data_IF_748662296407
#
_entry.id   IF_748662296407
#
_cell.length_a   1.000
_cell.length_b   1.000
_cell.length_c   1.000
_cell.angle_alpha   90.00
_cell.angle_beta   90.00
_cell.angle_gamma   90.00
#
_symmetry.space_group_name_H-M   'P 1'
#
loop_
_entity.id
_entity.type
_entity.pdbx_description
1 polymer ?
#
# COMPACT_ATOMS: atom_id res chain seq x y z
N UNK A 1 -23.65 -23.88 30.18
CA UNK A 1 -23.38 -23.13 29.15
C UNK A 1 -22.28 -22.86 28.72
N UNK A 2 -21.79 -23.59 27.76
CA UNK A 2 -20.56 -23.86 26.71
C UNK A 2 -20.37 -22.68 26.20
N UNK A 3 -19.27 -21.68 26.16
CA UNK A 3 -18.77 -20.44 25.26
C UNK A 3 -17.81 -20.83 24.71
N UNK A 4 -17.72 -21.45 23.29
CA UNK A 4 -16.71 -21.63 22.49
C UNK A 4 -16.12 -20.35 21.93
N UNK A 5 -14.73 -19.96 21.37
CA UNK A 5 -14.04 -18.74 21.26
C UNK A 5 -13.05 -19.06 20.16
N UNK A 6 -12.92 -18.52 19.30
CA UNK A 6 -11.78 -18.65 18.03
C UNK A 6 -11.15 -17.51 17.81
N UNK A 7 -9.88 -17.12 17.98
CA UNK A 7 -8.86 -16.26 17.72
C UNK A 7 -8.53 -15.69 16.67
N UNK A 8 -8.71 -14.78 15.90
CA UNK A 8 -8.13 -14.83 14.13
C UNK A 8 -6.99 -13.94 14.96
N UNK A 9 -6.01 -14.46 14.04
CA UNK A 9 -4.55 -13.91 13.72
C UNK A 9 -4.28 -12.86 12.41
N UNK A 10 -4.44 -11.65 12.29
CA UNK A 10 -4.68 -10.73 11.06
C UNK A 10 -3.43 -11.03 10.13
N UNK A 11 -2.89 -11.72 8.80
CA UNK A 11 -1.50 -12.02 8.76
C UNK A 11 -0.97 -10.38 8.38
N UNK A 12 -0.22 -10.61 7.30
CA UNK A 12 0.16 -8.73 6.57
C UNK A 12 -0.52 -8.74 5.28
N UNK A 13 -0.76 -7.34 5.09
CA UNK A 13 -2.19 -7.16 3.99
C UNK A 13 -1.25 -6.05 3.57
N UNK A 14 -1.15 -5.68 2.16
CA UNK A 14 -0.64 -4.39 1.47
C UNK A 14 -1.22 -3.15 2.27
N UNK A 15 -2.18 -3.03 3.04
CA UNK A 15 -3.14 -1.77 3.31
C UNK A 15 -2.04 -1.18 4.45
N UNK A 16 -1.03 -1.98 5.08
CA UNK A 16 -0.19 -2.02 6.58
C UNK A 16 1.49 -0.56 5.74
N UNK A 17 1.24 -1.06 4.94
CA UNK A 17 2.89 -0.09 4.04
C UNK A 17 2.25 1.23 3.50
N UNK A 18 2.76 2.16 3.44
CA UNK A 18 1.97 4.06 3.87
C UNK A 18 3.54 4.57 2.85
N UNK A 19 4.12 3.98 2.82
CA UNK A 19 5.04 4.33 1.46
C UNK A 19 5.21 3.33 0.53
N UNK A 20 5.75 3.65 -0.86
CA UNK A 20 5.65 3.64 -2.09
C UNK A 20 7.01 2.19 -2.20
N UNK A 21 8.06 2.91 -1.09
CA UNK A 21 9.12 1.88 -1.33
C UNK A 21 9.23 0.46 -0.12
N UNK A 22 8.52 0.73 0.92
CA UNK A 22 7.59 -0.41 2.03
C UNK A 22 6.99 -1.54 1.31
N UNK A 23 5.88 -0.66 0.32
CA UNK A 23 4.97 -1.31 -0.34
C UNK A 23 5.54 -2.07 -1.30
N UNK A 24 7.02 -1.65 -2.42
CA UNK A 24 7.41 -2.41 -3.32
C UNK A 24 8.47 -3.27 -2.98
N UNK A 25 8.56 -3.37 -1.65
CA UNK A 25 9.79 -4.38 -1.56
C UNK A 25 8.99 -5.32 -0.47
N UNK A 26 7.27 -5.48 -0.59
CA UNK A 26 6.98 -6.75 -0.06
C UNK A 26 7.24 -7.92 -0.61
N UNK A 27 6.51 -8.78 0.65
CA UNK A 27 7.03 -10.18 -0.18
C UNK A 27 6.09 -10.30 -1.38
N UNK A 28 6.06 -10.94 -2.25
CA UNK A 28 5.41 -11.34 -3.14
C UNK A 28 3.84 -12.34 -3.39
N UNK A 29 4.00 -12.64 -2.49
CA UNK A 29 2.52 -13.49 -1.75
C UNK A 29 1.51 -13.00 -1.55
N UNK A 30 1.76 -11.55 -1.56
CA UNK A 30 0.82 -10.65 -1.70
C UNK A 30 -0.52 -9.89 -2.87
N UNK A 31 0.69 -10.18 -3.73
CA UNK A 31 0.10 -9.14 -4.93
C UNK A 31 0.11 -7.56 -4.68
N UNK A 32 1.05 -7.28 -3.49
CA UNK A 32 0.53 -5.45 -3.72
C UNK A 32 0.95 -4.55 -5.19
N UNK A 33 0.52 -3.47 -4.78
CA UNK A 33 0.55 -2.45 -5.72
C UNK A 33 0.52 -0.91 -4.75
N UNK A 34 1.62 -0.29 -5.51
CA UNK A 34 1.80 1.08 -4.61
C UNK A 34 0.63 1.75 -6.04
N UNK A 35 -0.21 2.77 -5.57
CA UNK A 35 -1.22 3.53 -6.11
C UNK A 35 -0.68 5.10 -5.95
N UNK A 36 -0.16 5.51 -7.10
CA UNK A 36 0.61 6.88 -6.94
C UNK A 36 -0.56 7.85 -6.68
N UNK A 37 -1.63 8.19 -7.34
CA UNK A 37 -2.73 8.95 -7.46
C UNK A 37 -3.49 9.03 -5.71
N UNK A 38 -3.54 7.92 -4.97
CA UNK A 38 -4.03 8.09 -3.67
C UNK A 38 -2.98 7.68 -2.85
N UNK A 39 -1.65 7.60 -2.87
CA UNK A 39 -0.49 7.54 -2.23
C UNK A 39 -1.15 6.13 -1.53
N UNK A 40 -1.16 4.79 -1.88
CA UNK A 40 -1.48 3.96 -0.77
C UNK A 40 -1.02 2.73 -1.44
N UNK A 41 -0.74 1.61 -0.76
CA UNK A 41 -0.38 0.25 -1.33
C UNK A 41 -1.77 -0.79 -1.10
N UNK A 42 -1.95 -1.11 -2.08
CA UNK A 42 -3.05 -2.13 -1.64
C UNK A 42 -2.86 -3.34 -3.10
N UNK A 43 -3.54 -4.55 -2.55
CA UNK A 43 -3.75 -5.78 -3.79
C UNK A 43 -5.21 -5.00 -4.65
N UNK A 44 -5.61 -3.80 -4.33
CA UNK A 44 -7.26 -4.04 -4.50
C UNK A 44 -8.44 -4.42 -3.88
N UNK A 45 -8.13 -4.58 -2.85
CA UNK A 45 -9.58 -5.79 -2.26
C UNK A 45 -9.23 -5.43 -0.53
N UNK A 46 -9.20 -3.95 -0.08
CA UNK A 46 -8.98 -3.55 0.97
C UNK A 46 -9.82 -2.27 1.23
N UNK A 47 -10.17 -1.91 2.76
CA UNK A 47 -11.40 -1.03 2.70
C UNK A 47 -11.95 0.31 1.85
N UNK A 48 -11.04 0.64 1.54
CA UNK A 48 -10.80 1.89 0.15
C UNK A 48 -11.21 1.38 -1.09
N UNK A 49 -11.58 0.03 -1.28
CA UNK A 49 -11.33 -0.30 -2.52
C UNK A 49 -12.11 0.57 -3.39
N UNK A 50 -13.20 1.72 -3.27
CA UNK A 50 -13.80 2.54 -4.12
C UNK A 50 -12.89 3.45 -4.18
N UNK A 51 -12.37 4.14 -3.35
CA UNK A 51 -11.62 5.24 -3.80
C UNK A 51 -10.35 4.66 -4.34
N UNK A 52 -9.68 3.71 -5.09
CA UNK A 52 -9.21 2.30 -5.56
C UNK A 52 -9.39 2.50 -7.03
N UNK A 53 -10.35 1.98 -7.30
CA UNK A 53 -11.18 1.99 -8.62
C UNK A 53 -11.51 3.43 -9.14
N UNK A 54 -11.76 4.01 -8.15
CA UNK A 54 -12.22 5.90 -8.92
C UNK A 54 -11.30 6.31 -9.10
N UNK A 55 -9.30 5.87 -9.23
CA UNK A 55 -8.91 6.18 -9.91
C UNK A 55 -8.17 5.12 -10.48
N UNK A 56 -8.45 4.52 -11.11
CA UNK A 56 -7.89 3.66 -12.19
C UNK A 56 -7.11 2.76 -11.34
N UNK A 57 -6.58 2.60 -9.95
CA UNK A 57 -5.60 1.63 -9.67
C UNK A 57 -5.40 0.56 -9.79
N UNK A 58 -6.21 -0.10 -10.36
CA UNK A 58 -6.61 -1.55 -10.40
C UNK A 58 -5.55 -1.87 -12.06
N UNK A 59 -5.53 -0.65 -13.01
CA UNK A 59 -4.95 -1.00 -14.39
C UNK A 59 -3.83 -0.43 -14.31
N UNK A 60 -3.24 0.56 -13.26
CA UNK A 60 -2.07 1.20 -13.48
C UNK A 60 -0.87 -0.52 -13.16
N UNK A 61 0.18 -0.11 -13.76
CA UNK A 61 1.09 -0.57 -13.77
C UNK A 61 1.96 -0.57 -12.37
N UNK A 62 2.40 -1.33 -12.01
CA UNK A 62 3.67 -1.46 -10.87
C UNK A 62 4.65 0.11 -10.93
N UNK A 63 3.97 0.98 -10.22
CA UNK A 63 5.12 2.22 -10.66
C UNK A 63 6.36 2.43 -9.82
N UNK A 64 7.20 2.08 -11.05
CA UNK A 64 8.75 2.52 -9.94
C UNK A 64 9.00 3.79 -8.66
N UNK A 65 8.37 3.39 -7.59
CA UNK A 65 9.18 4.72 -6.82
C UNK A 65 10.14 5.54 -7.13
N UNK A 66 9.77 6.30 -7.88
CA UNK A 66 10.38 7.39 -7.91
C UNK A 66 11.16 8.34 -6.72
N UNK A 67 12.44 8.12 -6.41
CA UNK A 67 12.73 8.80 -5.37
C UNK A 67 12.80 10.41 -5.34
N UNK A 68 11.52 11.09 -5.43
CA UNK A 68 10.84 12.32 -5.02
C UNK A 68 11.22 12.87 -3.68
N UNK A 69 11.38 12.06 -2.69
CA UNK A 69 11.19 12.41 -1.75
C UNK A 69 13.04 13.23 -1.12
N UNK A 70 13.94 13.19 -2.63
CA UNK A 70 15.32 13.55 -2.07
C UNK A 70 15.65 15.07 -2.63
N UNK A 71 14.56 15.80 -2.88
CA UNK A 71 14.87 17.35 -3.31
C UNK A 71 14.19 18.05 -2.49
N UNK A 72 13.48 17.29 -1.37
CA UNK A 72 12.95 17.94 -0.01
C UNK A 72 14.38 18.43 0.94
N UNK A 73 15.54 17.71 1.03
CA UNK A 73 16.63 18.03 1.88
C UNK A 73 18.18 18.74 1.25
N UNK A 74 17.71 18.78 0.29
CA UNK A 74 18.86 19.15 -0.42
C UNK A 74 18.69 20.93 -0.45
N UNK A 75 17.29 21.44 -0.60
CA UNK A 75 17.43 22.71 -0.54
C UNK A 75 16.68 23.88 0.51
N UNK A 76 17.39 23.24 1.93
CA UNK A 76 17.26 24.29 3.04
C UNK A 76 18.52 23.91 3.48
N UNK A 77 19.90 23.98 2.71
CA UNK A 77 21.18 24.41 3.46
C UNK A 77 21.57 25.11 2.68
N UNK A 78 21.15 26.31 1.96
CA UNK A 78 21.97 27.15 1.90
C UNK A 78 21.67 28.71 2.56
#
# INVERSE_FOLDING_TARGET
MDFTAVILTPGKFCITFNDCGTCMTTEKQLSCKWCESVKRCSDGNDRHRQQWLENKCETQENVSCSRSDELYNTTLTT
#
